data_IF_999161944667
#
_entry.id   IF_999161944667
#
_cell.length_a   1.000
_cell.length_b   1.000
_cell.length_c   1.000
_cell.angle_alpha   90.00
_cell.angle_beta   90.00
_cell.angle_gamma   90.00
#
_symmetry.space_group_name_H-M   'P 1'
#
loop_
_entity.id
_entity.type
_entity.pdbx_description
1 polymer ?
#
# COMPACT_ATOMS: atom_id res chain seq x y z
N UNK A 1 -3.01 -14.25 -23.11
CA UNK A 1 -2.71 -13.30 -22.28
C UNK A 1 -3.76 -13.79 -20.77
N UNK A 2 -3.13 -14.16 -19.81
CA UNK A 2 -4.09 -14.41 -19.29
C UNK A 2 -3.75 -13.23 -18.26
N UNK A 3 -4.70 -12.50 -17.80
CA UNK A 3 -4.18 -11.28 -16.94
C UNK A 3 -3.39 -11.79 -15.65
N UNK A 4 -2.09 -11.08 -15.29
CA UNK A 4 -1.81 -11.41 -14.09
C UNK A 4 -2.60 -10.66 -13.27
N UNK A 5 -3.21 -11.38 -12.58
CA UNK A 5 -3.75 -11.23 -11.25
C UNK A 5 -2.47 -10.82 -10.12
N UNK A 6 -2.19 -9.20 -10.38
CA UNK A 6 -1.03 -8.71 -9.79
C UNK A 6 -1.86 -8.78 -8.53
N UNK A 7 -1.29 -9.47 -7.21
CA UNK A 7 -2.36 -9.01 -5.96
C UNK A 7 -1.41 -7.69 -5.67
N UNK A 8 -2.06 -6.56 -5.81
CA UNK A 8 -1.65 -5.23 -5.09
C UNK A 8 -1.68 -5.08 -2.92
N UNK A 9 -2.68 -5.67 -2.53
CA UNK A 9 -3.05 -5.68 -1.67
C UNK A 9 -3.37 -6.92 -1.12
N UNK A 10 -2.62 -7.19 0.04
CA UNK A 10 -2.40 -8.27 1.67
C UNK A 10 -3.10 -8.19 2.13
N UNK A 11 -3.59 -8.93 3.26
CA UNK A 11 -3.97 -9.33 4.56
C UNK A 11 -3.52 -9.95 5.13
N UNK A 12 -2.45 -9.88 5.68
CA UNK A 12 -1.99 -11.00 6.76
C UNK A 12 -2.00 -10.83 7.80
N UNK A 13 -2.48 -11.75 9.52
CA UNK A 13 -2.90 -11.49 10.29
C UNK A 13 -1.92 -11.34 10.67
N UNK A 14 -0.73 -11.23 10.92
CA UNK A 14 0.95 -11.18 11.54
C UNK A 14 1.71 -9.83 10.79
N UNK A 15 1.19 -9.55 10.00
CA UNK A 15 1.15 -8.20 9.39
C UNK A 15 0.43 -6.87 9.74
N UNK A 16 1.38 -5.94 10.33
CA UNK A 16 0.47 -4.41 10.53
C UNK A 16 -0.85 -5.05 11.26
N UNK A 17 -1.23 -5.87 12.04
CA UNK A 17 -2.27 -6.35 13.23
C UNK A 17 -3.37 -6.82 12.16
N UNK A 18 -3.05 -7.54 11.02
CA UNK A 18 -3.97 -8.01 9.91
C UNK A 18 -4.93 -6.91 8.86
N UNK A 19 -4.32 -5.90 8.81
CA UNK A 19 -4.88 -4.61 8.07
C UNK A 19 -4.25 -4.90 6.56
N UNK A 20 -5.25 -4.27 5.66
CA UNK A 20 -4.74 -4.38 4.20
C UNK A 20 -3.56 -3.58 4.20
N UNK A 21 -2.71 -4.00 3.77
CA UNK A 21 -0.92 -3.64 3.09
C UNK A 21 -0.93 -3.93 1.87
N UNK A 22 -0.02 -3.14 0.94
CA UNK A 22 0.79 -3.30 -0.51
C UNK A 22 1.40 -4.44 -0.07
N UNK A 23 1.14 -5.43 -0.78
CA UNK A 23 1.76 -6.78 -0.99
C UNK A 23 3.00 -6.71 -1.09
N UNK A 24 4.10 -7.45 -0.52
CA UNK A 24 5.67 -7.00 -0.41
C UNK A 24 6.08 -6.06 0.68
N UNK A 25 5.11 -5.12 0.98
CA UNK A 25 5.57 -4.12 2.29
C UNK A 25 4.91 -4.24 3.61
N UNK A 26 5.14 -3.51 4.33
CA UNK A 26 4.11 -3.33 5.41
C UNK A 26 3.85 -1.62 5.30
N UNK A 27 3.52 -1.30 4.22
CA UNK A 27 2.61 -0.09 4.40
C UNK A 27 1.61 -0.39 4.51
N UNK A 28 0.69 -0.06 5.07
CA UNK A 28 -0.81 0.21 4.91
C UNK A 28 -1.70 1.02 4.14
N UNK A 29 -3.06 0.43 3.75
CA UNK A 29 -3.70 0.75 2.85
C UNK A 29 -4.27 2.13 2.69
N UNK A 30 -4.56 2.09 4.82
CA UNK A 30 -5.04 3.60 5.12
C UNK A 30 -3.50 4.87 4.73
N UNK A 31 -2.73 4.40 5.45
CA UNK A 31 -1.67 5.26 4.90
C UNK A 31 -0.91 6.07 3.79
N UNK A 32 -1.78 4.91 3.07
CA UNK A 32 -1.60 5.49 1.30
C UNK A 32 -2.82 6.79 1.17
N UNK A 33 -3.65 6.67 2.03
CA UNK A 33 -5.11 7.33 1.62
C UNK A 33 -4.79 8.58 2.82
N UNK A 34 -3.91 8.68 3.89
CA UNK A 34 -3.68 9.72 4.45
C UNK A 34 -2.74 10.85 3.65
N UNK A 35 -2.06 9.83 3.06
CA UNK A 35 -0.55 10.74 2.41
C UNK A 35 -1.29 11.40 1.12
N UNK A 36 -2.24 10.79 0.42
CA UNK A 36 -2.46 11.24 -1.10
C UNK A 36 -3.78 12.11 -0.49
N UNK A 37 -4.75 11.95 0.24
CA UNK A 37 -5.86 12.84 0.16
C UNK A 37 -5.56 13.62 1.11
N UNK A 38 -5.22 13.45 2.48
CA UNK A 38 -5.36 14.40 3.89
C UNK A 38 -3.88 15.31 3.71
N UNK A 39 -2.49 14.96 2.76
CA UNK A 39 -1.47 15.43 2.70
C UNK A 39 -1.27 16.08 1.54
N UNK A 40 -1.79 15.64 0.50
CA UNK A 40 -1.89 16.34 -0.83
C UNK A 40 -0.22 15.59 -1.52
N UNK A 41 0.05 14.42 -1.01
CA UNK A 41 1.39 13.77 -1.59
C UNK A 41 0.77 12.93 -2.87
N UNK A 42 1.97 13.59 -3.92
CA UNK A 42 1.56 12.49 -5.19
C UNK A 42 2.14 10.98 -4.66
N UNK A 43 1.29 9.74 -5.67
CA UNK A 43 2.29 8.41 -5.57
C UNK A 43 3.27 8.14 -5.82
N UNK A 44 3.98 9.28 -6.72
CA UNK A 44 5.76 9.01 -6.96
C UNK A 44 5.91 9.81 -4.87
N UNK A 45 6.07 10.96 -5.19
CA UNK A 45 6.50 11.17 -3.67
C UNK A 45 5.94 10.08 -2.47
N UNK A 46 5.15 9.15 -2.30
CA UNK A 46 5.26 8.23 -1.24
C UNK A 46 6.02 7.30 -1.55
N UNK A 47 6.05 7.08 -2.92
CA UNK A 47 7.27 5.62 -2.89
C UNK A 47 8.58 6.22 -3.41
N UNK A 48 8.92 7.29 -3.26
CA UNK A 48 10.35 8.02 -3.01
C UNK A 48 10.88 7.75 -1.61
N UNK A 49 9.69 8.32 -0.68
CA UNK A 49 9.82 8.17 0.37
C UNK A 49 9.98 7.07 0.92
N UNK A 50 8.83 6.32 0.53
CA UNK A 50 8.88 4.98 1.23
C UNK A 50 9.24 3.53 -0.10
N UNK A 51 10.60 2.97 -0.33
CA UNK A 51 11.00 2.25 -1.84
C UNK A 51 10.38 0.91 -1.19
#
# INVERSE_FOLDING_TARGET
>A
MDPVLVKHIEKKPGVCGGKACVAGTRIRVQDVYVWHELRGQSPDEIVTNFP
#
